data_IF_429262944088
#
_entry.id   IF_429262944088
#
_cell.length_a   1.000
_cell.length_b   1.000
_cell.length_c   1.000
_cell.angle_alpha   90.00
_cell.angle_beta   90.00
_cell.angle_gamma   90.00
#
_symmetry.space_group_name_H-M   'P 1'
#
loop_
_entity.id
_entity.type
_entity.pdbx_description
1 polymer ?
#
# COMPACT_ATOMS: atom_id res chain seq x y z
N UNK A 1 -6.58 20.18 -11.40
CA UNK A 1 -5.72 19.98 -12.36
C UNK A 1 -5.31 18.77 -12.03
N UNK A 2 -5.31 17.60 -13.08
CA UNK A 2 -5.14 15.80 -12.59
C UNK A 2 -3.62 15.75 -11.92
N UNK A 3 -3.16 15.67 -10.81
CA UNK A 3 -2.07 15.43 -10.30
C UNK A 3 -1.03 14.07 -10.96
N UNK A 4 -1.79 13.02 -11.52
CA UNK A 4 -1.45 12.28 -12.52
C UNK A 4 0.25 12.01 -12.88
N UNK A 5 -0.05 13.55 -13.48
CA UNK A 5 1.51 13.88 -13.84
C UNK A 5 1.70 15.84 -13.30
N UNK A 6 2.16 15.62 -12.68
CA UNK A 6 2.41 16.97 -12.35
C UNK A 6 3.24 17.68 -13.34
N UNK A 7 3.62 18.84 -13.54
CA UNK A 7 4.77 19.67 -14.11
C UNK A 7 5.93 19.18 -14.07
N UNK A 8 7.45 19.15 -14.49
CA UNK A 8 8.62 18.19 -14.15
C UNK A 8 9.19 19.63 -13.45
N UNK A 9 8.90 21.57 -13.79
CA UNK A 9 10.20 21.88 -13.33
C UNK A 9 9.27 23.30 -12.90
N UNK A 10 9.98 24.72 -12.68
CA UNK A 10 9.78 25.79 -12.18
C UNK A 10 8.98 26.02 -10.70
N UNK A 11 9.05 25.15 -9.60
CA UNK A 11 7.86 24.85 -8.35
C UNK A 11 9.00 26.23 -7.72
N UNK A 12 7.85 26.65 -7.13
CA UNK A 12 8.79 27.71 -6.09
C UNK A 12 7.87 27.65 -4.63
N UNK A 13 8.29 27.93 -3.61
CA UNK A 13 7.99 27.55 -2.37
C UNK A 13 8.80 29.03 -1.46
N UNK A 14 7.51 29.17 -0.99
CA UNK A 14 8.06 30.39 0.63
C UNK A 14 7.45 30.30 1.47
N UNK A 15 8.02 30.05 2.59
CA UNK A 15 8.00 29.52 4.14
C UNK A 15 8.17 31.06 4.94
N UNK A 16 6.84 31.03 6.09
CA UNK A 16 7.28 32.27 6.93
C UNK A 16 7.30 31.19 8.48
N UNK A 17 8.55 31.72 9.33
CA UNK A 17 8.16 31.03 10.54
C UNK A 17 7.70 31.94 11.12
N UNK A 18 6.78 31.66 12.49
CA UNK A 18 6.22 32.61 13.26
C UNK A 18 7.56 32.77 14.67
N UNK A 19 7.54 34.51 14.49
CA UNK A 19 8.42 35.41 14.89
C UNK A 19 9.20 35.96 13.97
N UNK A 20 9.41 35.37 12.60
CA UNK A 20 10.76 35.43 11.70
C UNK A 20 10.44 36.58 11.24
N UNK A 21 11.02 37.84 10.49
CA UNK A 21 10.21 38.89 9.75
C UNK A 21 10.16 38.78 8.15
N UNK A 22 11.53 37.41 7.84
CA UNK A 22 11.36 37.85 6.50
C UNK A 22 11.03 36.48 6.05
N UNK A 23 10.65 35.54 5.11
CA UNK A 23 10.11 34.76 3.72
C UNK A 23 11.60 33.92 3.78
N UNK A 24 11.97 32.49 4.08
CA UNK A 24 12.68 31.33 3.41
C UNK A 24 12.02 31.30 2.03
N UNK A 25 12.75 31.73 0.96
CA UNK A 25 12.36 31.28 -0.53
C UNK A 25 12.88 30.65 -1.32
N UNK A 26 12.65 29.45 -2.22
CA UNK A 26 13.57 28.78 -2.72
C UNK A 26 12.30 28.48 -3.92
N UNK A 27 13.37 28.83 -5.04
CA UNK A 27 12.45 29.27 -6.77
C UNK A 27 13.26 27.79 -7.66
N UNK A 28 12.67 27.94 -8.65
CA UNK A 28 12.67 26.81 -9.68
C UNK A 28 13.09 25.36 -9.52
N UNK A 29 12.16 24.76 -8.52
CA UNK A 29 12.42 23.25 -8.40
C UNK A 29 12.17 22.44 -9.26
N UNK A 30 12.58 21.62 -9.18
CA UNK A 30 11.82 20.18 -10.01
C UNK A 30 10.46 19.74 -9.33
N UNK A 31 9.32 18.99 -9.63
CA UNK A 31 8.63 18.54 -8.70
C UNK A 31 9.27 17.76 -8.11
N UNK A 32 10.17 16.66 -8.44
CA UNK A 32 10.44 15.43 -7.30
C UNK A 32 11.39 16.17 -6.52
N UNK A 33 12.10 17.52 -6.75
CA UNK A 33 12.81 18.10 -5.40
C UNK A 33 12.16 18.61 -4.51
N UNK A 34 10.86 19.18 -5.03
CA UNK A 34 9.76 20.04 -4.37
C UNK A 34 9.44 18.87 -2.94
N UNK A 35 8.78 17.66 -4.05
CA UNK A 35 8.01 16.69 -3.17
C UNK A 35 9.09 16.30 -1.91
N UNK A 36 10.24 15.89 -2.29
CA UNK A 36 11.29 15.14 -1.73
C UNK A 36 11.62 16.29 -0.16
N UNK A 37 11.88 17.33 -0.84
CA UNK A 37 12.16 18.30 0.18
C UNK A 37 11.23 18.96 1.21
N UNK A 38 10.28 19.17 0.81
CA UNK A 38 9.10 20.14 1.20
C UNK A 38 8.01 19.47 1.35
N UNK A 39 7.35 18.95 0.50
CA UNK A 39 6.04 18.28 -0.17
C UNK A 39 5.46 17.16 1.12
N UNK A 40 6.94 16.11 1.07
CA UNK A 40 6.47 14.73 1.60
C UNK A 40 7.17 14.72 3.39
N UNK A 41 7.63 15.62 2.95
CA UNK A 41 8.32 15.96 5.04
C UNK A 41 6.97 16.21 5.81
N UNK A 42 6.69 18.24 4.80
CA UNK A 42 5.75 18.53 6.01
C UNK A 42 3.94 17.11 5.83
N UNK A 43 3.51 16.42 5.09
CA UNK A 43 3.10 15.72 5.06
C UNK A 43 3.08 14.77 6.09
N UNK A 44 4.40 14.23 6.40
CA UNK A 44 4.52 13.04 7.47
C UNK A 44 5.44 13.54 9.02
N UNK A 45 5.08 14.96 8.95
CA UNK A 45 5.52 15.50 10.23
C UNK A 45 6.96 15.30 10.31
N UNK A 46 7.64 15.60 9.14
CA UNK A 46 9.24 15.43 9.60
C UNK A 46 9.74 16.76 9.44
N UNK A 47 10.83 16.95 9.86
CA UNK A 47 11.85 18.11 9.23
C UNK A 47 12.11 18.54 8.21
N UNK A 48 12.49 19.25 7.51
CA UNK A 48 12.80 19.85 6.50
C UNK A 48 13.58 20.97 6.21
N UNK A 49 14.01 21.51 5.36
CA UNK A 49 14.57 23.07 5.11
C UNK A 49 14.17 23.66 4.06
N UNK A 50 14.03 24.85 4.17
CA UNK A 50 13.64 25.94 2.96
C UNK A 50 14.56 26.61 3.13
N UNK A 51 15.68 26.84 1.64
CA UNK A 51 16.43 27.62 1.55
C UNK A 51 17.50 28.22 2.58
N UNK A 52 18.06 26.78 3.41
CA UNK A 52 18.83 26.71 4.86
C UNK A 52 17.91 26.78 6.20
N UNK A 53 16.78 27.25 6.42
CA UNK A 53 15.59 27.60 7.06
C UNK A 53 15.46 26.30 7.64
N UNK A 54 15.68 25.80 8.87
CA UNK A 54 15.17 24.56 9.21
C UNK A 54 13.89 24.83 10.04
N UNK A 55 12.80 23.85 9.61
CA UNK A 55 11.68 23.33 9.68
C UNK A 55 11.25 22.30 10.52
N UNK A 56 11.11 22.62 12.14
CA UNK A 56 11.44 21.49 13.09
C UNK A 56 9.61 20.71 13.80
N UNK A 57 8.41 21.46 13.09
CA UNK A 57 7.40 21.09 13.24
C UNK A 57 6.57 22.22 12.34
N UNK A 58 5.66 21.53 11.70
CA UNK A 58 4.65 22.56 10.49
C UNK A 58 3.70 23.59 11.76
N UNK A 59 3.36 23.36 13.14
CA UNK A 59 3.09 24.09 14.19
C UNK A 59 3.85 25.77 14.13
N UNK A 60 5.14 26.02 13.61
CA UNK A 60 5.71 26.61 13.74
C UNK A 60 5.81 27.55 12.26
N UNK A 61 5.14 26.99 11.49
CA UNK A 61 4.88 27.94 9.98
C UNK A 61 3.70 28.68 10.53
N UNK A 62 4.23 30.14 10.05
CA UNK A 62 2.43 31.07 10.07
C UNK A 62 2.16 31.03 8.60
N UNK A 63 3.22 30.90 7.44
CA UNK A 63 2.32 30.85 6.57
C UNK A 63 3.56 30.03 5.43
N UNK A 64 2.64 29.58 4.57
CA UNK A 64 3.36 28.52 3.60
C UNK A 64 2.67 29.10 1.97
N UNK A 65 3.72 28.69 1.28
CA UNK A 65 2.52 28.83 -0.07
C UNK A 65 3.61 28.19 -1.26
N UNK A 66 3.01 27.19 -2.60
CA UNK A 66 3.79 26.72 -2.96
C UNK A 66 3.22 26.98 -4.31
N UNK A 67 3.95 27.42 -5.29
CA UNK A 67 3.47 28.19 -7.12
C UNK A 67 4.14 27.55 -8.00
N UNK A 68 3.60 26.74 -9.03
CA UNK A 68 3.63 26.14 -10.41
C UNK A 68 3.95 27.20 -10.99
N UNK A 69 4.95 27.34 -12.01
CA UNK A 69 5.22 28.49 -13.31
C UNK A 69 5.85 27.64 -15.06
N UNK A 70 5.22 28.30 -15.45
CA UNK A 70 5.59 28.00 -17.25
C UNK A 70 7.20 28.45 -17.12
N UNK A 71 7.43 29.46 -16.90
CA UNK A 71 8.75 29.77 -17.10
C UNK A 71 9.47 29.52 -15.84
N UNK A 72 10.77 29.87 -15.60
CA UNK A 72 12.09 29.93 -14.39
C UNK A 72 12.06 31.50 -14.19
N UNK A 73 12.49 32.00 -12.87
CA UNK A 73 12.12 33.02 -12.03
C UNK A 73 13.29 34.36 -12.58
N UNK A 74 13.81 33.96 -13.29
CA UNK A 74 14.62 34.99 -14.81
C UNK A 74 13.73 35.29 -15.40
N UNK A 75 12.82 34.90 -16.09
CA UNK A 75 11.78 35.38 -16.89
C UNK A 75 10.58 36.13 -16.40
N UNK A 76 10.63 36.21 -15.00
CA UNK A 76 9.57 36.94 -14.04
C UNK A 76 10.15 38.32 -13.89
N UNK A 77 11.60 38.12 -13.16
CA UNK A 77 12.65 38.84 -12.60
C UNK A 77 12.81 40.04 -13.93
N UNK A 78 13.08 39.43 -15.19
CA UNK A 78 13.34 40.22 -16.65
C UNK A 78 11.80 40.84 -17.03
N UNK A 79 11.26 40.51 -17.04
CA UNK A 79 9.70 41.34 -17.54
C UNK A 79 9.25 42.61 -16.71
N UNK A 80 9.53 42.41 -15.28
CA UNK A 80 9.23 43.40 -14.40
C UNK A 80 10.24 44.16 -14.36
N UNK A 81 11.99 43.88 -14.61
CA UNK A 81 12.42 45.01 -14.92
C UNK A 81 12.43 46.07 -16.27
N UNK A 82 11.82 44.80 -16.89
CA UNK A 82 11.50 45.79 -18.26
C UNK A 82 10.83 47.07 -17.78
N UNK A 83 9.15 46.21 -17.31
CA UNK A 83 8.01 46.97 -17.12
C UNK A 83 8.19 48.48 -16.72
N UNK A 84 9.73 48.44 -15.60
CA UNK A 84 10.30 49.10 -14.61
C UNK A 84 10.91 50.11 -15.14
N UNK A 85 11.88 49.93 -15.95
CA UNK A 85 12.42 51.07 -17.05
C UNK A 85 11.50 51.63 -18.12
N UNK A 86 10.42 50.90 -18.20
CA UNK A 86 9.27 51.48 -19.54
C UNK A 86 8.51 52.43 -18.66
N UNK A 87 8.46 52.26 -17.53
CA UNK A 87 7.97 53.32 -16.74
C UNK A 87 8.79 54.36 -15.91
N UNK A 88 9.80 54.39 -16.34
CA UNK A 88 11.07 55.17 -15.45
C UNK A 88 10.92 54.99 -13.93
N UNK A 89 11.22 53.93 -13.86
CA UNK A 89 10.75 53.49 -12.57
C UNK A 89 11.95 53.16 -11.68
N UNK A 90 12.93 53.27 -10.74
CA UNK A 90 13.70 52.56 -10.28
C UNK A 90 13.65 51.69 -9.19
N UNK A 91 13.18 50.77 -9.57
CA UNK A 91 12.65 49.60 -8.27
C UNK A 91 13.94 48.79 -7.70
N UNK A 92 14.06 49.32 -6.75
CA UNK A 92 15.41 48.43 -5.56
C UNK A 92 14.83 47.65 -4.64
N UNK A 93 13.25 47.66 -4.20
CA UNK A 93 13.12 47.48 -3.26
C UNK A 93 12.23 46.09 -3.25
N UNK A 94 11.92 45.65 -4.68
CA UNK A 94 11.07 44.29 -4.90
C UNK A 94 12.19 43.42 -4.68
N UNK A 95 11.38 42.56 -3.82
CA UNK A 95 12.69 40.89 -4.09
C UNK A 95 12.09 40.47 -5.19
N UNK A 96 12.65 39.97 -5.73
CA UNK A 96 12.28 39.05 -7.38
C UNK A 96 12.35 37.66 -6.66
N UNK A 97 12.55 37.37 -6.14
CA UNK A 97 12.43 35.35 -5.50
C UNK A 97 11.14 35.57 -5.36
N UNK A 98 10.31 36.84 -4.85
CA UNK A 98 8.95 36.42 -4.69
C UNK A 98 8.08 36.45 -6.11
N UNK A 99 8.71 37.42 -7.12
CA UNK A 99 8.09 37.23 -8.29
C UNK A 99 6.97 36.06 -8.77
N UNK A 100 7.57 34.92 -8.70
CA UNK A 100 7.17 33.84 -9.27
C UNK A 100 6.12 33.16 -8.55
N UNK A 101 6.02 33.25 -6.88
CA UNK A 101 4.72 33.30 -5.79
C UNK A 101 3.42 33.99 -6.08
N UNK A 102 3.67 35.15 -6.76
CA UNK A 102 2.89 35.99 -6.50
C UNK A 102 2.12 35.93 -8.06
N UNK A 103 2.96 35.49 -9.20
CA UNK A 103 2.30 35.51 -10.44
C UNK A 103 1.79 34.27 -11.12
N UNK A 104 2.39 32.96 -10.49
CA UNK A 104 2.30 31.50 -10.62
C UNK A 104 0.92 30.99 -9.87
N UNK A 105 0.09 29.89 -10.79
CA UNK A 105 -0.31 29.12 -10.07
C UNK A 105 -0.21 28.58 -8.47
N UNK A 106 -1.32 29.13 -7.67
CA UNK A 106 -0.93 28.83 -6.42
C UNK A 106 -1.98 27.06 -6.05
N UNK A 107 -0.46 26.28 -5.32
CA UNK A 107 -0.94 24.46 -5.67
C UNK A 107 -0.88 24.18 -3.90
N UNK A 108 -0.67 24.89 -3.45
CA UNK A 108 -0.37 24.89 -1.87
C UNK A 108 -1.50 23.96 -1.14
N UNK A 109 -2.64 24.43 -1.32
CA UNK A 109 -3.78 23.38 -0.48
C UNK A 109 -3.41 21.88 -1.10
N UNK A 110 -3.58 21.77 -2.58
CA UNK A 110 -3.82 20.75 -3.48
C UNK A 110 -2.12 19.66 -2.58
N UNK A 111 -1.36 20.61 -2.71
CA UNK A 111 -0.28 19.68 -1.94
C UNK A 111 -0.10 19.15 -0.42
N UNK A 112 -0.38 19.85 0.56
CA UNK A 112 -0.46 20.46 1.81
C UNK A 112 -1.56 20.06 2.53
N UNK A 113 -2.41 19.59 2.21
CA UNK A 113 -3.72 20.27 2.62
C UNK A 113 -4.89 19.29 2.18
N UNK A 114 -4.99 19.37 0.83
CA UNK A 114 -6.37 17.98 0.69
C UNK A 114 -6.32 16.71 0.91
N UNK A 115 -5.03 16.52 1.51
CA UNK A 115 -4.50 14.79 1.87
C UNK A 115 -4.42 14.27 0.32
N UNK A 116 -2.93 13.50 -0.08
CA UNK A 116 -3.07 12.55 -0.49
C UNK A 116 -4.04 11.47 0.56
N UNK A 117 -5.29 10.96 0.35
CA UNK A 117 -5.70 9.94 0.93
C UNK A 117 -4.44 8.43 0.45
N UNK A 118 -3.76 8.87 1.66
CA UNK A 118 -2.68 7.31 1.60
C UNK A 118 -3.75 6.43 1.40
N UNK A 119 -3.54 6.05 -0.11
CA UNK A 119 -4.58 5.00 -0.54
C UNK A 119 -3.96 3.66 0.48
N UNK A 120 -5.20 3.21 1.28
CA UNK A 120 -4.94 2.19 2.04
C UNK A 120 -4.18 0.86 1.23
N UNK A 121 -3.55 0.63 1.39
CA UNK A 121 -2.24 -0.13 1.13
C UNK A 121 -3.11 -1.28 0.34
N UNK A 122 -3.09 -1.27 -1.44
CA UNK A 122 -3.39 -2.14 -2.23
C UNK A 122 -3.17 -3.44 -1.83
N UNK A 123 -4.45 -4.28 -1.25
CA UNK A 123 -4.36 -5.78 -0.70
C UNK A 123 -3.31 -6.39 -1.61
N UNK A 124 -2.44 -7.01 -0.33
CA UNK A 124 -1.00 -7.63 -1.56
C UNK A 124 -0.95 -9.17 -1.22
N UNK A 125 -0.22 -10.08 -1.40
CA UNK A 125 -0.29 -11.43 -1.34
C UNK A 125 0.29 -11.68 0.49
N UNK A 126 1.35 -10.48 1.03
CA UNK A 126 1.92 -10.32 1.85
C UNK A 126 0.69 -10.12 2.72
N UNK A 127 -0.17 -9.31 2.98
CA UNK A 127 -1.17 -8.81 3.98
C UNK A 127 -2.21 -10.50 4.15
N UNK A 128 -2.50 -10.94 2.62
CA UNK A 128 -3.03 -12.40 3.06
C UNK A 128 -2.01 -13.45 3.62
N UNK A 129 -1.23 -13.64 3.47
CA UNK A 129 0.14 -13.99 4.18
C UNK A 129 0.05 -14.12 6.07
N UNK A 130 0.56 -12.99 6.10
CA UNK A 130 0.15 -12.17 7.37
C UNK A 130 -1.42 -12.26 7.86
N UNK A 131 -2.36 -12.81 7.42
CA UNK A 131 -3.60 -12.71 7.66
C UNK A 131 -3.86 -14.99 8.13
N UNK A 132 -3.00 -15.18 7.41
CA UNK A 132 -2.82 -16.78 7.56
C UNK A 132 -2.18 -17.15 8.87
N UNK A 133 -1.02 -16.01 8.93
CA UNK A 133 -0.25 -16.45 10.08
C UNK A 133 -1.09 -15.87 11.11
N UNK A 134 -1.83 -14.60 11.45
CA UNK A 134 -2.09 -14.93 12.53
C UNK A 134 -3.57 -15.21 12.79
N UNK A 135 -3.77 -16.00 12.07
CA UNK A 135 -5.22 -16.67 12.47
C UNK A 135 -5.33 -17.53 12.98
N UNK A 136 -4.58 -18.07 14.47
CA UNK A 136 -4.20 -18.66 15.24
C UNK A 136 -4.87 -18.32 16.33
N UNK A 137 -4.28 -16.69 16.91
CA UNK A 137 -4.35 -15.75 17.67
C UNK A 137 -5.75 -15.29 17.42
N UNK A 138 -6.87 -14.88 16.29
CA UNK A 138 -7.71 -14.94 16.05
C UNK A 138 -8.84 -16.10 16.83
N UNK A 139 -8.65 -16.57 16.63
CA UNK A 139 -9.16 -18.16 16.85
C UNK A 139 -9.26 -18.56 18.30
N UNK A 140 -8.00 -17.75 19.08
CA UNK A 140 -8.38 -18.20 20.15
C UNK A 140 -8.98 -16.96 20.90
N UNK A 141 -9.70 -16.23 20.67
CA UNK A 141 -10.23 -15.03 21.24
C UNK A 141 -11.68 -15.51 21.01
N UNK A 142 -11.99 -15.86 20.16
CA UNK A 142 -13.48 -16.75 19.82
C UNK A 142 -13.63 -17.82 20.48
N UNK A 143 -12.93 -18.58 21.33
CA UNK A 143 -12.72 -20.12 21.46
C UNK A 143 -12.57 -19.87 23.33
N UNK A 144 -11.92 -18.90 23.95
CA UNK A 144 -11.68 -18.31 25.05
C UNK A 144 -12.63 -16.78 25.24
N UNK A 145 -13.80 -16.87 25.19
CA UNK A 145 -14.89 -15.93 25.77
C UNK A 145 -15.39 -15.97 27.16
N UNK A 146 -14.63 -14.34 27.69
CA UNK A 146 -14.61 -13.63 28.67
C UNK A 146 -16.27 -13.77 29.31
N UNK A 147 -17.31 -13.65 29.00
CA UNK A 147 -18.22 -13.22 28.84
C UNK A 147 -19.57 -14.82 29.30
N UNK A 148 -19.95 -14.91 30.40
CA UNK A 148 -20.27 -15.84 30.91
C UNK A 148 -21.79 -16.56 29.86
N UNK A 149 -21.88 -17.49 29.50
CA UNK A 149 -23.04 -18.20 29.06
C UNK A 149 -22.80 -18.14 27.70
N UNK A 150 -21.85 -17.55 27.06
CA UNK A 150 -21.26 -17.65 25.34
C UNK A 150 -21.07 -18.84 24.81
N UNK A 151 -21.41 -18.92 23.18
CA UNK A 151 -20.77 -20.27 23.41
C UNK A 151 -19.72 -19.76 22.69
N UNK A 152 -18.91 -20.90 22.82
CA UNK A 152 -17.31 -21.09 22.18
C UNK A 152 -16.97 -21.07 20.45
N UNK A 153 -16.54 -20.47 19.69
CA UNK A 153 -16.15 -21.20 18.14
C UNK A 153 -14.80 -21.79 18.41
N UNK A 154 -14.77 -23.03 18.33
CA UNK A 154 -14.07 -23.69 18.26
C UNK A 154 -13.56 -24.73 16.94
N UNK A 155 -12.23 -24.34 17.09
CA UNK A 155 -11.51 -25.04 15.26
C UNK A 155 -11.52 -26.14 15.57
N UNK A 156 -12.14 -27.45 14.73
CA UNK A 156 -11.90 -28.93 15.01
C UNK A 156 -11.99 -29.27 13.79
N UNK A 157 -11.78 -28.76 12.26
CA UNK A 157 -11.39 -28.76 11.03
C UNK A 157 -11.29 -28.16 9.99
N UNK A 158 -10.68 -28.29 8.96
CA UNK A 158 -10.63 -27.58 8.11
C UNK A 158 -11.69 -26.57 7.64
N UNK A 159 -12.71 -26.74 7.81
CA UNK A 159 -14.38 -25.69 7.53
C UNK A 159 -13.97 -24.77 8.41
N UNK A 160 -13.67 -25.16 10.09
CA UNK A 160 -14.10 -23.85 10.40
C UNK A 160 -13.11 -22.98 10.81
N UNK A 161 -11.77 -23.28 9.83
CA UNK A 161 -10.41 -22.88 9.68
C UNK A 161 -10.92 -21.56 8.32
N UNK A 162 -11.59 -22.68 7.89
CA UNK A 162 -11.95 -21.66 6.32
C UNK A 162 -12.98 -20.45 6.50
N UNK A 163 -13.93 -21.02 7.54
CA UNK A 163 -15.21 -19.88 7.58
C UNK A 163 -14.59 -18.60 8.69
N UNK A 164 -13.16 -18.81 9.61
CA UNK A 164 -13.07 -17.49 10.20
C UNK A 164 -12.21 -16.75 9.36
N UNK A 165 -11.11 -17.77 8.53
CA UNK A 165 -10.18 -16.93 7.63
C UNK A 165 -11.34 -16.05 6.54
N UNK A 166 -12.29 -16.83 6.05
CA UNK A 166 -13.08 -15.99 5.14
C UNK A 166 -13.73 -14.74 5.66
N UNK A 167 -14.02 -14.67 6.81
CA UNK A 167 -14.49 -13.58 7.70
C UNK A 167 -13.50 -12.58 8.08
N UNK A 168 -12.19 -12.87 7.99
CA UNK A 168 -11.24 -12.10 8.28
C UNK A 168 -11.06 -11.34 6.67
N UNK A 169 -10.88 -11.89 6.17
CA UNK A 169 -10.50 -11.32 4.28
C UNK A 169 -11.85 -10.72 4.02
N UNK A 170 -12.93 -10.99 4.26
CA UNK A 170 -13.93 -9.78 4.03
C UNK A 170 -13.84 -8.98 5.07
N UNK A 171 -12.98 -8.77 6.01
CA UNK A 171 -13.40 -7.52 6.92
C UNK A 171 -12.51 -6.60 5.83
N UNK A 172 -11.11 -6.83 5.58
CA UNK A 172 -10.12 -6.55 4.55
C UNK A 172 -10.64 -5.97 3.11
N UNK A 173 -10.71 -7.38 2.04
CA UNK A 173 -11.45 -7.28 1.23
C UNK A 173 -12.50 -7.18 0.48
N UNK A 174 -13.31 -6.38 -0.08
CA UNK A 174 -14.15 -5.48 -0.65
C UNK A 174 -15.18 -6.50 -1.38
N UNK A 175 -15.01 -7.05 -2.28
CA UNK A 175 -15.39 -7.90 -3.21
C UNK A 175 -14.73 -9.07 -3.92
N UNK A 176 -13.88 -9.50 -3.48
CA UNK A 176 -12.69 -10.35 -4.08
C UNK A 176 -12.45 -12.09 -3.63
N UNK A 177 -13.66 -12.42 -2.48
CA UNK A 177 -13.70 -13.66 -1.95
C UNK A 177 -14.97 -14.24 -2.61
N UNK A 178 -14.12 -15.41 -3.82
CA UNK A 178 -15.94 -16.48 -4.28
C UNK A 178 -15.02 -17.68 -3.86
N UNK A 179 -16.25 -18.29 -3.76
CA UNK A 179 -16.30 -20.21 -3.39
C UNK A 179 -16.31 -20.71 -4.89
N UNK A 180 -15.62 -20.17 -5.80
CA UNK A 180 -15.83 -20.67 -6.89
C UNK A 180 -15.49 -20.55 -8.09
N UNK A 181 -13.90 -20.47 -8.53
CA UNK A 181 -13.33 -19.80 -9.19
C UNK A 181 -12.71 -20.26 -10.28
N UNK A 182 -12.70 -21.94 -10.79
CA UNK A 182 -12.76 -23.16 -11.51
C UNK A 182 -13.24 -23.43 -12.98
N UNK A 183 -13.16 -23.48 -13.93
CA UNK A 183 -14.14 -23.52 -15.25
C UNK A 183 -14.67 -24.98 -15.07
N UNK A 184 -16.61 -24.67 -14.68
CA UNK A 184 -16.53 -26.21 -14.96
C UNK A 184 -16.32 -27.04 -16.10
N UNK A 185 -15.89 -27.61 -15.96
CA UNK A 185 -15.48 -29.08 -17.19
C UNK A 185 -17.24 -30.08 -16.73
N UNK A 186 -17.73 -30.32 -17.89
CA UNK A 186 -19.10 -30.82 -18.16
C UNK A 186 -18.78 -32.21 -17.93
N UNK A 187 -19.36 -32.46 -16.11
CA UNK A 187 -19.14 -34.07 -15.98
C UNK A 187 -18.45 -34.55 -14.97
N UNK A 188 -17.27 -33.21 -14.32
CA UNK A 188 -15.87 -33.65 -13.31
C UNK A 188 -17.03 -32.82 -12.27
N UNK A 189 -16.91 -33.33 -10.66
CA UNK A 189 -16.89 -33.12 -9.72
C UNK A 189 -16.41 -31.64 -9.39
N UNK A 190 -16.47 -30.49 -8.79
CA UNK A 190 -16.68 -29.58 -8.31
C UNK A 190 -15.16 -29.27 -7.62
N UNK A 191 -14.23 -29.53 -8.52
CA UNK A 191 -12.84 -29.63 -7.99
C UNK A 191 -12.24 -27.69 -7.57
N UNK A 192 -12.83 -27.53 -6.18
CA UNK A 192 -13.12 -25.69 -5.33
C UNK A 192 -11.65 -26.19 -4.74
N UNK A 193 -10.73 -24.84 -4.89
CA UNK A 193 -9.87 -24.14 -3.75
C UNK A 193 -11.60 -23.68 -2.68
N UNK A 194 -10.34 -23.94 -1.69
CA UNK A 194 -11.42 -23.39 -0.14
C UNK A 194 -11.46 -21.29 -0.42
N UNK A 195 -10.48 -21.07 -1.01
CA UNK A 195 -10.80 -19.41 -1.24
C UNK A 195 -9.85 -19.02 -2.10
N UNK A 196 -11.04 -18.05 -3.23
CA UNK A 196 -10.16 -17.19 -4.02
C UNK A 196 -10.45 -15.61 -4.28
N UNK A 197 -9.22 -15.16 -4.68
CA UNK A 197 -9.07 -13.74 -4.70
C UNK A 197 -8.67 -13.54 -5.94
N UNK A 198 -9.62 -13.26 -6.95
CA UNK A 198 -9.20 -12.81 -8.14
C UNK A 198 -8.39 -11.89 -8.79
N UNK A 199 -8.79 -10.85 -7.85
CA UNK A 199 -8.09 -9.33 -8.37
C UNK A 199 -6.31 -9.47 -7.92
N UNK A 200 -6.11 -10.64 -7.20
CA UNK A 200 -4.68 -10.36 -6.50
C UNK A 200 -4.22 -11.67 -7.11
N UNK A 201 -5.16 -12.75 -7.78
CA UNK A 201 -4.92 -14.23 -8.40
C UNK A 201 -4.06 -14.87 -7.37
N UNK A 202 -5.16 -14.97 -6.18
CA UNK A 202 -4.40 -15.58 -5.02
C UNK A 202 -5.04 -16.97 -5.23
N UNK A 203 -5.13 -18.52 -5.07
CA UNK A 203 -5.84 -19.10 -4.34
C UNK A 203 -5.40 -19.16 -2.71
N UNK A 204 -6.35 -19.60 -1.94
CA UNK A 204 -5.99 -20.06 -0.45
C UNK A 204 -6.21 -21.47 -0.39
N UNK A 205 -5.40 -22.60 -0.18
CA UNK A 205 -5.96 -23.74 0.00
C UNK A 205 -5.43 -23.89 1.93
N UNK A 206 -6.70 -24.48 2.68
CA UNK A 206 -6.93 -24.61 3.88
C UNK A 206 -6.70 -26.07 4.75
N UNK A 207 -5.81 -26.43 5.03
CA UNK A 207 -6.11 -27.88 5.84
C UNK A 207 -5.41 -28.12 7.39
N UNK A 208 -6.27 -29.14 7.73
CA UNK A 208 -6.26 -28.93 9.07
C UNK A 208 -5.53 -29.94 9.95
N UNK A 209 -4.55 -30.31 10.27
CA UNK A 209 -3.94 -31.18 11.24
C UNK A 209 -4.45 -31.76 12.80
N UNK A 210 -5.12 -33.06 12.43
CA UNK A 210 -5.30 -33.47 13.39
C UNK A 210 -4.49 -34.70 14.08
N UNK A 211 -3.57 -34.72 13.56
CA UNK A 211 -2.02 -35.40 14.42
C UNK A 211 -0.80 -35.46 13.35
N UNK A 212 0.18 -36.19 13.92
CA UNK A 212 1.57 -36.15 13.33
C UNK A 212 1.33 -37.38 11.85
N UNK A 213 0.09 -37.90 11.64
CA UNK A 213 -0.05 -38.97 10.54
C UNK A 213 -0.22 -38.11 9.61
N UNK A 214 -1.24 -37.08 9.41
CA UNK A 214 -1.79 -36.48 8.30
C UNK A 214 -0.04 -35.71 7.84
N UNK A 215 0.76 -35.76 8.04
CA UNK A 215 2.05 -35.31 6.99
C UNK A 215 2.15 -35.97 5.98
N UNK A 216 2.05 -37.24 6.01
CA UNK A 216 1.92 -38.24 4.64
C UNK A 216 0.57 -37.50 3.31
N UNK A 217 -0.47 -37.72 3.78
CA UNK A 217 -1.58 -36.94 3.46
C UNK A 217 -1.12 -35.58 2.70
N UNK A 218 -0.86 -34.78 3.61
CA UNK A 218 -1.17 -33.36 3.20
C UNK A 218 0.05 -33.43 2.41
N UNK A 219 1.49 -33.89 1.73
CA UNK A 219 2.52 -34.18 0.93
C UNK A 219 1.80 -34.54 -0.10
N UNK A 220 0.92 -35.96 -0.30
CA UNK A 220 -0.18 -36.41 -1.39
C UNK A 220 -0.96 -34.94 -1.88
N UNK A 221 -2.00 -34.59 -1.06
CA UNK A 221 -2.61 -33.37 -1.63
C UNK A 221 -2.06 -32.21 -2.15
N UNK A 222 -1.06 -31.93 -1.55
CA UNK A 222 -0.78 -31.13 -2.23
C UNK A 222 -0.08 -31.63 -3.82
N UNK A 223 0.37 -32.06 -4.09
CA UNK A 223 0.74 -32.66 -5.28
C UNK A 223 -0.46 -32.47 -5.89
N UNK A 224 -1.64 -32.75 -5.77
CA UNK A 224 -3.06 -32.86 -6.78
C UNK A 224 -3.47 -31.15 -6.75
N UNK A 225 -3.30 -31.13 -5.55
CA UNK A 225 -4.04 -28.84 -5.63
C UNK A 225 -2.83 -28.65 -6.49
N UNK A 226 -1.93 -28.88 -6.65
CA UNK A 226 -0.99 -27.81 -7.74
C UNK A 226 -1.15 -28.28 -9.24
N UNK A 227 -1.45 -29.64 -9.90
CA UNK A 227 -2.28 -29.59 -10.94
C UNK A 227 -3.22 -29.64 -10.99
N UNK A 228 -4.02 -29.11 -9.95
CA UNK A 228 -5.71 -28.80 -10.60
C UNK A 228 -5.61 -26.95 -10.36
N UNK A 229 -4.71 -26.26 -9.66
CA UNK A 229 -4.97 -25.00 -9.35
C UNK A 229 -4.08 -24.32 -10.48
N UNK A 230 -3.33 -25.17 -11.53
CA UNK A 230 -2.48 -24.54 -12.50
C UNK A 230 -3.68 -24.31 -13.64
N UNK A 231 -5.15 -24.96 -13.45
CA UNK A 231 -5.58 -24.84 -14.53
C UNK A 231 -6.80 -22.80 -14.49
N UNK A 232 -6.59 -22.81 -13.57
CA UNK A 232 -7.49 -21.41 -12.96
C UNK A 232 -6.67 -20.34 -13.98
N UNK A 233 -7.51 -19.96 -14.87
CA UNK A 233 -6.60 -18.43 -15.44
C UNK A 233 -5.62 -17.62 -14.83
N UNK A 234 -6.44 -17.04 -13.50
CA UNK A 234 -6.00 -16.11 -12.82
C UNK A 234 -4.83 -16.35 -11.82
N UNK A 235 -4.30 -17.35 -11.76
CA UNK A 235 -3.86 -17.74 -10.63
C UNK A 235 -2.09 -17.23 -10.88
N UNK A 236 -1.98 -16.36 -9.80
CA UNK A 236 -0.42 -16.03 -9.55
C UNK A 236 0.37 -16.64 -8.29
N UNK A 237 0.02 -16.90 -7.09
CA UNK A 237 -0.05 -17.41 -6.07
C UNK A 237 -1.32 -17.95 -5.34
N UNK A 238 -0.62 -19.40 -5.24
CA UNK A 238 -1.14 -20.75 -4.45
C UNK A 238 -1.17 -20.44 -2.50
N UNK A 239 -1.42 -19.62 -1.91
CA UNK A 239 -0.98 -20.17 -0.33
C UNK A 239 -1.97 -21.25 0.03
N UNK A 240 -0.61 -21.88 0.86
CA UNK A 240 -1.14 -23.40 1.49
C UNK A 240 -1.15 -23.58 3.03
N UNK A 241 -1.90 -22.91 3.32
CA UNK A 241 -2.55 -22.76 4.54
C UNK A 241 -2.33 -24.17 5.24
N UNK A 242 -1.43 -24.67 6.38
CA UNK A 242 -1.45 -25.96 7.29
C UNK A 242 -1.88 -24.88 8.54
N UNK A 243 -2.81 -25.32 9.19
CA UNK A 243 -3.05 -25.12 10.34
C UNK A 243 -3.29 -26.13 11.67
N UNK A 244 -2.79 -25.53 12.62
CA UNK A 244 -2.75 -26.84 13.64
C UNK A 244 -0.97 -27.53 13.15
N UNK A 245 -0.41 -27.02 12.42
CA UNK A 245 1.24 -27.71 12.08
C UNK A 245 1.87 -27.91 13.44
N UNK A 246 1.98 -27.30 14.20
CA UNK A 246 2.77 -28.06 15.07
C UNK A 246 2.25 -29.26 16.10
N UNK A 247 1.79 -30.26 15.38
CA UNK A 247 1.12 -31.44 15.74
C UNK A 247 1.85 -32.10 14.37
N UNK A 248 2.54 -31.88 13.18
CA UNK A 248 3.23 -32.82 12.23
C UNK A 248 4.34 -33.19 12.76
N UNK A 249 5.09 -34.34 12.03
CA UNK A 249 6.38 -34.64 12.75
C UNK A 249 7.51 -33.86 12.58
N UNK A 250 7.48 -33.13 11.55
CA UNK A 250 8.31 -32.35 10.86
C UNK A 250 7.22 -31.19 9.83
N UNK A 251 6.74 -30.34 10.51
CA UNK A 251 6.50 -29.09 9.97
C UNK A 251 7.13 -28.40 9.06
N UNK A 252 8.29 -28.29 9.30
CA UNK A 252 9.28 -26.98 8.65
C UNK A 252 9.70 -27.53 7.24
N UNK A 253 9.85 -29.21 6.77
CA UNK A 253 9.81 -29.75 5.99
C UNK A 253 8.64 -29.06 4.90
N UNK A 254 7.33 -28.28 4.96
CA UNK A 254 6.77 -28.17 4.63
C UNK A 254 7.28 -26.43 3.37
N UNK A 255 7.70 -25.66 4.57
CA UNK A 255 8.51 -24.56 3.84
C UNK A 255 9.08 -24.82 2.99
N UNK A 256 10.24 -25.68 2.77
CA UNK A 256 10.91 -26.25 1.62
C UNK A 256 9.70 -26.23 0.31
N UNK A 257 8.48 -26.40 0.07
CA UNK A 257 7.82 -25.95 -1.06
C UNK A 257 7.53 -24.73 -1.46
N UNK A 258 7.88 -23.78 -0.05
CA UNK A 258 7.22 -22.35 -0.75
C UNK A 258 8.08 -22.29 -2.09
N UNK A 259 7.98 -21.80 -3.23
CA UNK A 259 8.43 -21.86 -4.22
C UNK A 259 7.81 -21.19 -5.27
N UNK A 260 8.72 -20.98 -6.37
CA UNK A 260 7.63 -20.59 -7.89
C UNK A 260 7.64 -22.18 -8.60
N UNK A 261 6.49 -22.76 -9.14
CA UNK A 261 6.30 -23.77 -9.46
C UNK A 261 5.94 -23.38 -11.35
N UNK A 262 5.97 -24.46 -12.14
CA UNK A 262 5.81 -24.25 -13.42
C UNK A 262 4.57 -25.57 -13.90
N UNK A 263 3.57 -25.44 -14.25
CA UNK A 263 2.94 -26.87 -14.52
C UNK A 263 1.99 -26.37 -15.63
N UNK A 264 1.69 -27.04 -16.59
CA UNK A 264 1.09 -26.72 -17.77
C UNK A 264 1.33 -26.00 -18.57
N UNK A 265 1.86 -25.16 -18.47
CA UNK A 265 2.90 -23.84 -19.35
C UNK A 265 2.30 -22.56 -18.25
N UNK A 266 1.92 -22.79 -17.21
CA UNK A 266 1.16 -21.80 -16.14
C UNK A 266 2.62 -21.49 -14.90
N UNK A 267 3.17 -20.44 -14.62
CA UNK A 267 3.94 -20.17 -13.75
C UNK A 267 3.33 -19.56 -12.47
N UNK A 268 3.40 -19.94 -11.63
CA UNK A 268 2.59 -18.95 -9.87
C UNK A 268 3.70 -19.56 -8.98
N UNK A 269 3.32 -18.65 -8.11
CA UNK A 269 4.18 -18.93 -6.86
C UNK A 269 3.57 -19.40 -5.91
N UNK A 270 4.08 -20.52 -4.64
CA UNK A 270 3.81 -21.33 -3.71
C UNK A 270 4.01 -20.68 -2.96
N UNK A 271 3.22 -20.50 -1.55
CA UNK A 271 3.52 -19.80 -0.25
C UNK A 271 2.96 -20.84 0.82
N UNK A 272 3.57 -21.51 1.50
CA UNK A 272 3.42 -22.19 2.43
C UNK A 272 3.57 -21.61 3.95
N UNK A 273 2.10 -21.50 4.55
CA UNK A 273 1.93 -20.94 5.94
C UNK A 273 1.78 -22.03 6.60
N UNK A 274 2.45 -21.67 7.88
CA UNK A 274 2.11 -23.37 8.77
C UNK A 274 1.60 -22.04 9.86
N UNK A 275 0.56 -22.40 10.65
CA UNK A 275 -0.49 -22.05 11.65
C UNK A 275 -0.42 -22.93 13.06
#
# INVERSE_FOLDING_TARGET
>A
MDFTSPPERYWHCSVKIAGKKDYSVVNDLTFQELDRTIVSPWNTGRTFTVSGTLIRSTESVEAIKITHTDQPRSYYAERHNERMRASRISDLATNRSLLPLSLGTDLTYELLFSGKQEATPEPDVRMVEQLCKRLPQAARILAVRSRKGKKAYEISDEYDVQDLLHALLRAYLKYSVQEDPLPKVAGAKSSRADISIEELGVLIEVKYVHGPEDQKRLFEEYSQDLVLYAQWSHLRTLVYLIYNSADLRDGEAFEKLSSTQEIGGKRFDVKVVLA
#
